data_IF_517139633874
#
_entry.id   IF_517139633874
#
_cell.length_a   1.000
_cell.length_b   1.000
_cell.length_c   1.000
_cell.angle_alpha   90.00
_cell.angle_beta   90.00
_cell.angle_gamma   90.00
#
_symmetry.space_group_name_H-M   'P 1'
#
loop_
_entity.id
_entity.type
_entity.pdbx_description
1 polymer ?
#
# COMPACT_ATOMS: atom_id res chain seq x y z
N UNK A 1 -7.44 3.80 -16.13
CA UNK A 1 -7.97 3.63 -14.34
C UNK A 1 -7.33 5.21 -13.83
N UNK A 2 -8.14 6.07 -13.62
CA UNK A 2 -7.40 7.30 -12.84
C UNK A 2 -7.58 6.78 -11.41
N UNK A 3 -6.19 7.35 -10.83
CA UNK A 3 -6.07 7.50 -9.20
C UNK A 3 -6.60 8.74 -8.66
N UNK A 4 -6.34 8.27 -7.47
CA UNK A 4 -6.68 9.68 -6.78
C UNK A 4 -5.69 10.49 -6.25
N UNK A 5 -6.42 11.77 -6.82
CA UNK A 5 -5.81 13.12 -6.52
C UNK A 5 -5.67 13.78 -5.13
N UNK A 6 -4.58 12.59 -4.54
CA UNK A 6 -4.00 13.01 -3.19
C UNK A 6 -3.54 14.26 -2.79
N UNK A 7 -2.94 14.76 -4.08
CA UNK A 7 -1.85 16.15 -4.03
C UNK A 7 -3.34 17.57 -3.84
N UNK A 8 -4.30 17.29 -4.78
CA UNK A 8 -5.27 18.03 -4.44
C UNK A 8 -5.97 18.22 -3.36
N UNK A 9 -6.33 17.35 -3.18
CA UNK A 9 -7.06 16.85 -2.08
C UNK A 9 -6.48 17.10 -0.39
N UNK A 10 -5.40 17.49 -0.42
CA UNK A 10 -4.49 18.00 0.57
C UNK A 10 -4.44 19.81 0.75
N UNK A 11 -4.70 20.11 0.01
CA UNK A 11 -4.31 21.43 -0.39
C UNK A 11 -5.28 22.61 0.86
N UNK A 12 -6.07 22.14 0.64
CA UNK A 12 -7.79 22.89 1.57
C UNK A 12 -7.29 22.26 2.74
N UNK A 13 -7.69 23.37 4.02
CA UNK A 13 -7.53 22.61 5.61
C UNK A 13 -8.47 21.68 6.08
N UNK A 14 -9.85 21.98 5.74
CA UNK A 14 -11.22 21.41 5.82
C UNK A 14 -10.98 19.86 5.04
N UNK A 15 -10.94 19.85 3.90
CA UNK A 15 -10.56 18.52 3.45
C UNK A 15 -9.24 17.68 3.71
N UNK A 16 -7.87 18.14 4.64
CA UNK A 16 -7.41 17.40 5.15
C UNK A 16 -7.93 17.10 6.41
N UNK A 17 -8.35 17.95 7.60
CA UNK A 17 -9.64 17.19 8.44
C UNK A 17 -10.51 16.09 8.48
N UNK A 18 -11.07 16.19 7.20
CA UNK A 18 -12.37 14.88 6.79
C UNK A 18 -11.66 14.38 6.70
N UNK A 19 -10.54 14.01 5.66
CA UNK A 19 -9.96 12.75 5.16
C UNK A 19 -8.94 12.01 6.41
N UNK A 20 -8.37 12.81 7.20
CA UNK A 20 -7.97 12.23 8.42
C UNK A 20 -8.67 11.97 9.41
N UNK A 21 -10.12 12.67 9.90
CA UNK A 21 -11.21 12.02 10.71
C UNK A 21 -11.56 10.98 9.93
N UNK A 22 -12.11 10.47 8.84
CA UNK A 22 -12.33 9.09 7.89
C UNK A 22 -10.97 8.01 8.07
N UNK A 23 -9.81 8.50 8.15
CA UNK A 23 -8.77 7.60 7.97
C UNK A 23 -8.64 7.14 9.65
N UNK A 24 -9.03 7.52 10.42
CA UNK A 24 -9.02 7.39 12.24
C UNK A 24 -10.03 6.29 12.58
N UNK A 25 -11.19 6.62 11.47
CA UNK A 25 -12.26 5.92 11.38
C UNK A 25 -12.15 4.61 11.01
N UNK A 26 -10.37 3.96 10.59
CA UNK A 26 -10.33 2.80 9.79
C UNK A 26 -11.05 3.06 8.26
N UNK A 27 -10.82 4.37 7.76
CA UNK A 27 -11.34 4.61 5.98
C UNK A 27 -12.57 4.36 6.39
N UNK A 28 -13.77 4.30 6.97
CA UNK A 28 -14.98 3.80 6.41
C UNK A 28 -15.80 4.72 7.87
N UNK A 29 -16.65 5.83 7.35
CA UNK A 29 -17.34 6.70 8.71
C UNK A 29 -18.67 6.78 7.60
N UNK A 30 -19.65 7.53 9.07
CA UNK A 30 -20.91 7.78 8.47
C UNK A 30 -20.82 9.74 8.97
N UNK A 31 -21.76 10.07 8.20
CA UNK A 31 -21.44 11.67 8.33
C UNK A 31 -21.24 12.22 9.43
N UNK A 32 -21.97 11.63 10.86
CA UNK A 32 -22.27 12.30 11.79
C UNK A 32 -20.69 11.61 12.62
N UNK A 33 -20.39 10.88 12.40
CA UNK A 33 -18.97 10.36 12.89
C UNK A 33 -17.33 11.66 12.65
N UNK A 34 -17.89 11.87 10.79
CA UNK A 34 -17.09 12.36 10.08
C UNK A 34 -17.10 13.57 10.88
N UNK A 35 -18.40 14.27 10.99
CA UNK A 35 -18.36 16.11 11.71
C UNK A 35 -18.29 16.21 12.92
N UNK A 36 -18.33 14.94 13.57
CA UNK A 36 -17.81 15.00 14.89
C UNK A 36 -16.15 15.02 15.21
N UNK A 37 -15.53 14.48 14.57
CA UNK A 37 -14.24 13.95 14.32
C UNK A 37 -13.43 15.09 13.86
N UNK A 38 -13.85 15.92 12.48
CA UNK A 38 -13.20 16.77 11.66
C UNK A 38 -13.26 17.88 12.24
N UNK A 39 -14.30 18.37 12.77
CA UNK A 39 -14.63 19.54 13.29
C UNK A 39 -15.60 20.24 12.12
N UNK A 40 -15.80 19.97 10.69
CA UNK A 40 -16.25 20.73 10.16
C UNK A 40 -17.75 19.73 10.11
N UNK A 41 -18.49 21.41 9.86
CA UNK A 41 -19.92 20.91 10.12
C UNK A 41 -20.96 21.24 8.98
N UNK A 42 -22.26 20.43 8.70
CA UNK A 42 -23.27 20.94 7.74
C UNK A 42 -23.19 20.84 6.53
N UNK A 43 -23.58 22.06 5.91
CA UNK A 43 -23.36 22.55 4.60
C UNK A 43 -21.49 22.25 3.90
N UNK A 44 -20.96 22.91 4.67
CA UNK A 44 -19.24 22.94 5.02
C UNK A 44 -18.62 21.62 4.27
N UNK A 45 -19.36 20.55 5.52
CA UNK A 45 -18.90 19.17 5.24
C UNK A 45 -19.02 18.39 4.17
N UNK A 46 -20.68 18.34 3.29
CA UNK A 46 -21.50 18.32 2.25
C UNK A 46 -20.27 18.84 1.06
N UNK A 47 -19.79 19.85 1.09
CA UNK A 47 -19.19 20.40 0.13
C UNK A 47 -18.00 19.62 0.06
N UNK A 48 -17.15 19.31 0.89
CA UNK A 48 -16.02 18.88 1.35
C UNK A 48 -15.76 17.37 0.68
N UNK A 49 -17.29 16.56 1.33
CA UNK A 49 -17.28 15.26 0.84
C UNK A 49 -17.39 14.82 -0.40
N UNK A 50 -18.06 15.84 -0.93
CA UNK A 50 -18.19 16.10 -2.84
C UNK A 50 -17.13 15.95 -3.52
N UNK A 51 -16.54 17.07 -3.37
CA UNK A 51 -15.02 17.18 -3.37
C UNK A 51 -13.99 16.22 -3.56
N UNK A 52 -13.74 15.83 -2.37
CA UNK A 52 -13.17 14.37 -2.28
C UNK A 52 -13.44 12.98 -3.00
N UNK A 53 -15.03 13.21 -3.24
CA UNK A 53 -15.47 12.10 -4.21
C UNK A 53 -15.38 12.42 -5.72
N UNK A 54 -15.55 13.68 -6.16
CA UNK A 54 -14.67 14.26 -7.50
C UNK A 54 -13.30 13.83 -7.95
N UNK A 55 -12.57 13.99 -6.85
CA UNK A 55 -10.75 13.98 -6.66
C UNK A 55 -10.75 12.24 -6.52
N UNK A 56 -11.74 11.36 -6.38
CA UNK A 56 -12.19 9.70 -6.44
C UNK A 56 -11.03 9.60 -4.97
N UNK A 57 -10.96 10.47 -4.46
CA UNK A 57 -10.45 10.00 -2.67
C UNK A 57 -11.39 9.01 -1.96
N UNK A 58 -12.47 9.22 -1.86
CA UNK A 58 -13.86 8.50 -1.24
C UNK A 58 -14.70 8.39 -2.12
N UNK A 59 -15.67 7.12 -1.74
CA UNK A 59 -16.93 6.97 -2.56
C UNK A 59 -17.70 6.38 -1.51
N UNK A 60 -19.10 6.80 -2.30
CA UNK A 60 -20.27 6.46 -1.13
C UNK A 60 -20.51 4.70 -1.41
N UNK A 61 -20.53 4.46 0.21
CA UNK A 61 -20.80 2.83 0.60
C UNK A 61 -22.73 2.93 0.79
N UNK A 62 -23.09 3.95 1.26
CA UNK A 62 -24.61 3.66 1.91
C UNK A 62 -24.84 5.39 1.79
N UNK A 63 -25.96 4.97 2.59
CA UNK A 63 -26.59 6.50 2.41
C UNK A 63 -26.43 7.37 4.08
N UNK A 64 -25.20 8.09 3.70
CA UNK A 64 -24.48 9.14 4.75
C UNK A 64 -23.42 8.28 4.91
N UNK A 65 -23.11 7.10 4.62
CA UNK A 65 -21.70 6.36 5.16
C UNK A 65 -20.44 6.49 3.87
N UNK A 66 -19.22 6.98 4.20
CA UNK A 66 -18.11 7.16 3.06
C UNK A 66 -17.18 6.68 3.79
N UNK A 67 -16.79 6.30 2.59
CA UNK A 67 -14.90 5.04 2.45
C UNK A 67 -14.36 6.27 1.58
N UNK A 68 -13.03 5.22 2.16
CA UNK A 68 -11.41 5.67 1.83
C UNK A 68 -11.71 4.64 0.16
N UNK A 69 -11.21 5.38 -0.95
CA UNK A 69 -11.07 4.55 -2.25
C UNK A 69 -10.39 3.05 -1.73
N UNK A 70 -9.49 3.63 -1.28
CA UNK A 70 -7.79 2.80 -0.67
C UNK A 70 -7.61 3.29 0.71
N UNK A 71 -7.36 2.47 1.32
CA UNK A 71 -6.91 2.62 2.98
C UNK A 71 -5.89 2.95 2.61
N UNK A 72 -4.56 2.23 2.46
CA UNK A 72 -3.72 3.01 2.07
C UNK A 72 -3.47 3.88 1.06
N UNK A 73 -3.02 5.54 1.56
CA UNK A 73 -1.75 5.64 2.46
C UNK A 73 -2.57 5.95 3.70
N UNK A 74 -3.62 6.79 3.49
CA UNK A 74 -4.10 7.56 4.27
C UNK A 74 -4.57 6.90 6.34
N UNK A 75 -5.10 5.68 6.08
CA UNK A 75 -4.98 4.78 6.98
C UNK A 75 -3.76 4.24 8.00
N UNK A 76 -2.62 3.95 6.83
CA UNK A 76 -1.10 3.85 7.00
C UNK A 76 -0.44 5.33 8.04
N UNK A 77 -0.62 6.40 7.51
CA UNK A 77 -0.09 8.08 8.14
C UNK A 77 -0.68 8.11 9.64
N UNK A 78 -2.22 8.20 9.03
CA UNK A 78 -2.98 8.34 10.55
C UNK A 78 -3.04 7.16 11.10
N UNK A 79 -3.07 7.25 12.56
CA UNK A 79 -3.28 5.77 13.34
C UNK A 79 -4.79 5.67 13.55
N UNK A 80 -5.40 4.45 13.00
CA UNK A 80 -6.34 4.22 13.75
C UNK A 80 -7.03 3.64 14.56
N UNK A 81 -8.41 3.72 15.27
CA UNK A 81 -9.35 3.11 16.27
C UNK A 81 -9.15 1.95 16.82
N UNK A 82 -9.44 1.40 15.31
CA UNK A 82 -9.42 0.04 15.12
C UNK A 82 -7.98 -0.27 14.39
N UNK A 83 -7.28 -1.64 14.24
CA UNK A 83 -6.40 -2.12 13.93
C UNK A 83 -6.67 -2.58 12.37
N UNK A 84 -6.25 -2.20 11.41
CA UNK A 84 -6.11 -2.68 10.30
C UNK A 84 -4.96 -3.88 10.07
N UNK A 85 -5.47 -5.26 9.37
CA UNK A 85 -4.48 -6.51 8.96
C UNK A 85 -3.83 -5.55 7.95
N UNK A 86 -2.25 -5.88 7.89
CA UNK A 86 -1.69 -5.31 6.88
C UNK A 86 -1.22 -6.86 5.88
N UNK A 87 -0.81 -6.43 5.02
CA UNK A 87 -0.97 -7.08 3.36
C UNK A 87 0.61 -6.54 3.13
N UNK A 88 1.13 -7.66 2.69
CA UNK A 88 2.82 -7.66 2.49
C UNK A 88 2.99 -7.85 1.06
N UNK A 89 3.02 -7.30 0.20
CA UNK A 89 3.45 -7.40 -1.43
C UNK A 89 4.84 -7.14 -2.06
N UNK A 90 5.52 -8.30 -2.51
CA UNK A 90 6.80 -8.28 -2.45
C UNK A 90 7.10 -9.67 -3.95
N UNK A 91 8.20 -9.69 -4.45
CA UNK A 91 9.25 -10.38 -5.09
C UNK A 91 9.72 -11.63 -4.47
N UNK A 92 9.87 -12.29 -5.37
CA UNK A 92 10.61 -13.93 -4.97
C UNK A 92 11.59 -13.93 -6.35
N UNK A 93 12.87 -14.18 -6.40
CA UNK A 93 13.59 -14.88 -6.59
C UNK A 93 14.16 -15.99 -6.44
N UNK A 94 15.36 -16.37 -7.65
CA UNK A 94 15.94 -17.91 -7.61
C UNK A 94 16.46 -17.58 -6.35
N UNK A 95 16.49 -19.48 -5.97
CA UNK A 95 17.45 -19.40 -4.64
C UNK A 95 18.82 -19.17 -4.41
N UNK A 96 19.82 -19.18 -5.26
CA UNK A 96 21.03 -19.45 -5.85
C UNK A 96 21.58 -19.55 -4.25
N UNK A 97 21.51 -20.70 -3.92
CA UNK A 97 22.43 -20.98 -2.99
C UNK A 97 21.94 -20.73 -1.21
N UNK A 98 20.62 -19.60 -1.59
CA UNK A 98 20.10 -19.43 0.00
C UNK A 98 19.38 -20.36 0.82
N UNK A 99 19.80 -20.46 1.97
CA UNK A 99 18.62 -21.56 2.81
C UNK A 99 17.31 -20.59 2.73
N UNK A 100 16.91 -19.36 2.71
CA UNK A 100 15.87 -18.97 3.06
C UNK A 100 15.65 -17.83 2.21
N UNK A 101 14.16 -17.47 2.05
CA UNK A 101 13.96 -16.43 0.69
C UNK A 101 14.01 -15.09 1.81
N UNK A 102 14.54 -13.85 0.81
CA UNK A 102 14.72 -12.89 1.23
C UNK A 102 13.45 -12.18 1.99
N UNK A 103 12.27 -12.63 1.08
CA UNK A 103 10.92 -12.34 1.35
C UNK A 103 10.89 -12.85 2.98
N UNK A 104 11.09 -13.87 3.63
CA UNK A 104 10.75 -14.57 4.71
C UNK A 104 11.54 -13.58 5.95
N UNK A 105 12.79 -13.78 5.40
CA UNK A 105 13.51 -12.44 5.94
C UNK A 105 12.98 -10.94 6.28
N UNK A 106 12.65 -10.49 5.40
CA UNK A 106 12.10 -8.88 5.05
C UNK A 106 11.43 -9.15 5.95
N UNK A 107 9.97 -10.53 6.35
CA UNK A 107 8.37 -10.07 7.26
C UNK A 107 9.53 -10.15 8.54
N UNK A 108 10.23 -10.74 9.01
CA UNK A 108 10.92 -11.16 10.56
C UNK A 108 11.58 -9.36 10.65
N UNK A 109 12.15 -8.83 9.81
CA UNK A 109 12.51 -7.27 10.35
C UNK A 109 11.37 -6.83 10.40
N UNK A 110 10.02 -6.38 9.63
CA UNK A 110 8.95 -6.12 9.58
C UNK A 110 8.34 -6.01 11.11
N UNK A 111 8.53 -7.42 11.40
CA UNK A 111 7.83 -7.95 12.22
C UNK A 111 8.50 -7.17 14.05
N UNK A 112 9.55 -6.99 13.91
CA UNK A 112 10.66 -6.64 14.81
C UNK A 112 10.07 -5.12 15.03
N UNK A 113 9.78 -4.50 13.73
CA UNK A 113 9.36 -3.35 13.50
C UNK A 113 8.14 -3.05 13.80
N UNK A 114 7.33 -3.76 14.62
CA UNK A 114 5.66 -3.86 14.73
C UNK A 114 4.72 -4.05 13.97
N UNK A 115 5.10 -4.33 12.58
CA UNK A 115 4.43 -4.68 11.64
C UNK A 115 4.40 -6.27 11.15
N UNK A 116 3.13 -6.46 11.55
CA UNK A 116 2.83 -8.33 11.47
C UNK A 116 2.13 -8.63 10.17
N UNK A 117 2.37 -8.32 9.09
CA UNK A 117 1.65 -8.95 7.91
C UNK A 117 0.48 -10.20 7.97
N UNK A 118 -0.46 -10.20 7.83
CA UNK A 118 -1.67 -11.32 7.73
C UNK A 118 -1.91 -11.93 6.56
N UNK A 119 -1.27 -11.27 5.50
CA UNK A 119 -1.40 -12.03 4.35
C UNK A 119 -0.41 -11.31 3.29
N UNK A 120 0.54 -11.98 2.49
CA UNK A 120 1.65 -12.30 1.27
C UNK A 120 1.29 -12.60 0.04
N UNK A 121 1.43 -11.84 -0.34
CA UNK A 121 1.45 -11.91 -2.08
C UNK A 121 2.82 -11.57 -2.35
N UNK A 122 2.88 -12.74 -3.40
CA UNK A 122 4.53 -12.98 -4.11
C UNK A 122 4.87 -12.76 -5.59
N UNK A 123 5.40 -12.05 -5.97
CA UNK A 123 5.21 -12.16 -7.47
C UNK A 123 6.84 -12.99 -7.95
N UNK A 124 6.59 -14.02 -8.30
CA UNK A 124 8.02 -14.40 -9.04
C UNK A 124 7.84 -15.38 -10.69
N UNK A 125 9.22 -16.18 -10.86
CA UNK A 125 8.36 -16.75 -12.36
C UNK A 125 8.47 -17.81 -11.78
N UNK A 126 8.30 -18.80 -12.67
CA UNK A 126 7.71 -20.34 -12.31
C UNK A 126 9.10 -21.16 -11.90
N UNK A 127 9.98 -20.56 -12.83
CA UNK A 127 11.83 -20.94 -12.65
C UNK A 127 12.47 -20.83 -11.09
N UNK A 128 11.75 -19.46 -10.47
CA UNK A 128 12.34 -19.09 -9.61
C UNK A 128 11.64 -19.71 -8.30
N UNK A 129 10.35 -19.82 -8.50
CA UNK A 129 9.14 -20.90 -7.72
C UNK A 129 9.62 -22.15 -7.34
N UNK A 130 10.00 -22.73 -8.57
CA UNK A 130 10.95 -24.46 -8.60
C UNK A 130 11.96 -24.34 -7.51
N UNK A 131 12.79 -23.05 -7.57
CA UNK A 131 13.84 -23.85 -6.56
C UNK A 131 13.64 -23.73 -5.44
N UNK A 132 12.36 -23.36 -5.26
CA UNK A 132 12.47 -23.29 -3.27
C UNK A 132 10.89 -24.29 -3.19
N UNK A 133 10.97 -24.79 -4.06
CA UNK A 133 9.89 -26.18 -4.00
C UNK A 133 9.42 -26.72 -2.37
N UNK A 134 10.82 -27.14 -1.95
CA UNK A 134 11.37 -27.89 -1.02
C UNK A 134 10.50 -26.70 0.32
N UNK A 135 10.04 -25.61 0.77
CA UNK A 135 10.21 -24.85 1.90
C UNK A 135 8.54 -24.55 1.66
N UNK A 136 7.87 -25.22 1.23
CA UNK A 136 6.36 -24.81 1.30
C UNK A 136 6.00 -23.66 1.38
N UNK A 137 6.22 -22.59 1.12
CA UNK A 137 6.46 -21.29 1.34
C UNK A 137 4.55 -20.73 1.48
N UNK A 138 3.93 -20.23 2.30
CA UNK A 138 2.56 -19.90 2.88
C UNK A 138 2.14 -18.45 2.11
N UNK A 139 2.34 -18.39 1.04
CA UNK A 139 2.02 -17.53 -0.20
C UNK A 139 0.89 -17.30 -0.99
N UNK A 140 0.48 -15.71 -1.47
CA UNK A 140 -0.70 -16.18 -2.57
C UNK A 140 0.17 -15.76 -3.69
N UNK A 141 0.46 -16.63 -4.78
CA UNK A 141 1.69 -16.29 -5.95
C UNK A 141 1.35 -15.56 -6.98
N UNK A 142 1.87 -14.57 -7.15
CA UNK A 142 1.35 -13.72 -9.09
C UNK A 142 2.74 -14.48 -9.59
N UNK A 143 2.34 -15.70 -10.87
CA UNK A 143 3.20 -15.81 -11.45
C UNK A 143 3.33 -14.92 -12.48
N UNK A 144 4.54 -14.60 -13.03
CA UNK A 144 5.15 -13.69 -14.24
C UNK A 144 6.30 -14.76 -15.11
N UNK A 145 5.48 -14.65 -16.19
CA UNK A 145 6.47 -15.45 -17.19
C UNK A 145 8.17 -15.04 -17.61
N UNK A 146 9.34 -15.83 -17.95
CA UNK A 146 10.47 -15.34 -18.34
C UNK A 146 10.08 -13.95 -19.00
N UNK A 147 9.45 -13.74 -19.73
CA UNK A 147 9.29 -13.02 -20.37
C UNK A 147 8.82 -11.76 -20.14
N UNK A 148 8.02 -12.06 -19.19
CA UNK A 148 7.11 -10.81 -18.11
C UNK A 148 8.28 -10.23 -17.41
N UNK A 149 8.50 -11.15 -16.53
CA UNK A 149 9.40 -10.57 -15.35
C UNK A 149 10.48 -9.85 -15.88
N UNK A 150 10.87 -9.56 -16.52
CA UNK A 150 12.34 -9.07 -17.32
C UNK A 150 11.80 -7.66 -17.74
N UNK A 151 10.33 -7.40 -17.73
CA UNK A 151 9.33 -6.41 -18.43
C UNK A 151 9.12 -5.21 -17.62
N UNK A 152 9.66 -4.14 -17.00
CA UNK A 152 9.20 -3.24 -16.29
C UNK A 152 7.47 -3.37 -16.59
N UNK A 153 6.55 -2.83 -17.69
CA UNK A 153 5.40 -2.80 -17.73
C UNK A 153 4.59 -3.55 -17.82
N UNK A 154 5.24 -5.04 -18.24
CA UNK A 154 4.40 -6.34 -17.89
C UNK A 154 4.30 -6.75 -16.27
N UNK A 155 5.14 -6.53 -15.92
CA UNK A 155 5.44 -6.65 -14.57
C UNK A 155 4.12 -5.93 -13.68
N UNK A 156 4.23 -4.65 -14.23
CA UNK A 156 3.04 -3.94 -13.69
C UNK A 156 2.46 -3.87 -13.68
N UNK A 157 1.56 -4.38 -15.15
CA UNK A 157 -0.07 -4.64 -15.32
C UNK A 157 -0.41 -6.58 -14.61
N UNK A 158 0.67 -6.89 -14.66
CA UNK A 158 0.42 -8.70 -13.76
C UNK A 158 0.29 -8.05 -12.74
N UNK A 159 0.98 -7.30 -11.71
CA UNK A 159 0.76 -7.43 -10.03
C UNK A 159 -0.48 -5.96 -10.05
N UNK A 160 -0.75 -5.21 -10.90
CA UNK A 160 -1.14 -3.79 -10.40
C UNK A 160 -2.62 -4.07 -9.77
N UNK A 161 -3.21 -5.39 -10.46
CA UNK A 161 -5.32 -5.88 -10.12
C UNK A 161 -4.81 -5.86 -8.60
N UNK A 162 -4.22 -7.02 -7.96
CA UNK A 162 -4.51 -7.39 -7.11
C UNK A 162 -3.76 -6.23 -5.75
N UNK A 163 -2.53 -6.06 -6.33
CA UNK A 163 -2.21 -4.65 -5.41
C UNK A 163 -3.41 -3.61 -5.75
N UNK A 164 -3.81 -3.03 -6.02
CA UNK A 164 -5.20 -2.57 -6.21
C UNK A 164 -6.88 -3.07 -5.32
N UNK A 165 -6.16 -4.57 -5.50
CA UNK A 165 -7.60 -5.06 -4.76
C UNK A 165 -7.21 -4.72 -2.77
N UNK A 166 -5.62 -5.15 -2.71
CA UNK A 166 -5.40 -5.08 -1.43
C UNK A 166 -5.34 -3.75 -0.25
N UNK A 167 -5.07 -2.91 -1.20
CA UNK A 167 -4.90 -1.42 -1.06
C UNK A 167 -6.57 -0.98 -0.77
N UNK A 168 -7.31 -1.52 -1.17
CA UNK A 168 -9.16 -1.17 -0.68
C UNK A 168 -9.22 -1.39 0.89
N UNK A 169 -8.75 -2.42 1.34
CA UNK A 169 -8.79 -3.46 2.35
C UNK A 169 -7.79 -3.54 3.80
N UNK A 170 -6.82 -3.45 3.03
CA UNK A 170 -5.26 -3.39 4.05
C UNK A 170 -4.02 -2.28 3.70
N UNK A 171 -3.75 -2.31 4.82
CA UNK A 171 -2.40 -1.71 4.75
C UNK A 171 -1.33 -2.44 4.00
N UNK A 172 -1.13 -1.65 3.28
CA UNK A 172 -0.28 -2.79 1.88
C UNK A 172 1.05 -2.05 2.48
N UNK A 173 2.22 -2.82 2.45
CA UNK A 173 3.54 -2.66 2.26
C UNK A 173 4.40 -3.28 1.33
N UNK A 174 5.20 -2.96 0.49
CA UNK A 174 5.36 -3.39 -0.49
C UNK A 174 6.75 -3.10 -0.45
N UNK A 175 7.46 -4.47 -0.86
CA UNK A 175 8.90 -4.77 -1.12
C UNK A 175 9.66 -5.26 -2.46
N UNK A 176 10.87 -4.40 -3.03
CA UNK A 176 11.50 -4.58 -3.49
C UNK A 176 12.84 -5.15 -3.79
N UNK A 177 12.81 -6.35 -3.35
CA UNK A 177 14.43 -6.41 -2.46
C UNK A 177 15.22 -7.65 -3.74
N UNK A 178 13.89 -8.57 -4.01
CA UNK A 178 14.39 -9.62 -4.54
C UNK A 178 13.90 -9.63 -6.06
N UNK A 179 14.28 -10.80 -6.96
CA UNK A 179 14.16 -11.14 -8.52
C UNK A 179 14.68 -9.96 -9.47
N UNK A 180 14.48 -9.68 -10.43
CA UNK A 180 14.99 -8.75 -11.60
C UNK A 180 14.97 -7.52 -11.52
N UNK A 181 16.06 -6.36 -11.80
CA UNK A 181 16.03 -4.68 -11.72
C UNK A 181 14.72 -4.92 -12.50
N UNK A 182 14.40 -5.14 -13.59
CA UNK A 182 13.14 -5.05 -13.59
C UNK A 182 12.12 -4.90 -13.15
N UNK A 183 11.94 -6.08 -12.45
CA UNK A 183 10.77 -6.17 -11.45
C UNK A 183 10.88 -5.45 -10.33
N UNK A 184 12.14 -4.87 -9.98
CA UNK A 184 12.27 -3.98 -8.77
C UNK A 184 12.01 -2.63 -9.22
N UNK A 185 12.28 -2.35 -10.79
CA UNK A 185 11.92 -0.62 -10.98
C UNK A 185 10.11 -0.75 -10.97
N UNK A 186 9.58 -1.92 -11.69
CA UNK A 186 8.29 -2.01 -11.57
C UNK A 186 7.48 -1.59 -10.07
N UNK A 187 7.95 -2.35 -9.26
CA UNK A 187 7.45 -2.15 -7.89
C UNK A 187 8.01 -0.62 -7.50
N UNK A 188 8.65 -0.03 -7.67
CA UNK A 188 9.45 1.32 -7.19
C UNK A 188 8.23 2.24 -8.00
N UNK A 189 7.90 2.12 -9.28
CA UNK A 189 7.32 3.21 -9.91
C UNK A 189 5.54 3.04 -9.41
N UNK A 190 5.21 1.81 -8.96
CA UNK A 190 3.76 1.02 -8.85
C UNK A 190 4.28 1.93 -7.16
N UNK A 191 5.15 1.92 -6.19
CA UNK A 191 4.56 2.59 -5.09
C UNK A 191 4.88 4.12 -4.86
N UNK A 192 5.63 4.55 -5.83
CA UNK A 192 5.27 5.76 -6.14
C UNK A 192 3.85 6.84 -6.70
N UNK A 193 3.78 5.79 -7.60
CA UNK A 193 1.79 5.75 -8.31
C UNK A 193 0.76 5.78 -7.03
N UNK A 194 1.32 5.30 -5.85
CA UNK A 194 -0.13 4.39 -5.51
C UNK A 194 0.27 4.94 -3.92
N UNK A 195 1.50 5.81 -4.19
CA UNK A 195 1.62 6.28 -2.31
C UNK A 195 1.64 5.44 -1.41
N UNK A 196 2.25 4.24 -1.63
CA UNK A 196 2.00 2.81 -0.75
C UNK A 196 3.83 3.03 -0.40
N UNK A 197 3.58 2.39 1.09
CA UNK A 197 5.27 2.05 1.93
C UNK A 197 5.91 0.79 0.96
N UNK A 198 7.21 1.21 1.02
CA UNK A 198 7.86 0.48 0.25
C UNK A 198 9.46 0.66 0.74
N UNK A 199 9.70 -1.27 1.28
CA UNK A 199 11.17 -1.50 1.65
C UNK A 199 12.21 -2.37 0.87
N UNK A 200 13.25 -2.23 1.32
CA UNK A 200 14.21 -2.67 0.49
C UNK A 200 15.00 -3.69 1.36
N UNK A 201 15.53 -4.63 1.50
CA UNK A 201 16.66 -5.25 2.66
C UNK A 201 17.96 -5.46 1.92
N UNK A 202 19.02 -4.54 2.69
CA UNK A 202 20.61 -5.17 1.97
C UNK A 202 20.39 -6.06 2.80
N UNK A 203 21.22 -6.89 1.46
CA UNK A 203 21.53 -8.63 1.73
C UNK A 203 23.19 -9.15 2.82
N UNK A 204 23.93 -7.99 2.23
CA UNK A 204 25.09 -7.89 3.17
C UNK A 204 24.68 -8.18 4.53
N UNK A 205 24.35 -6.53 5.06
CA UNK A 205 23.96 -5.87 6.52
C UNK A 205 22.44 -6.46 7.10
N UNK A 206 21.62 -7.10 6.48
CA UNK A 206 20.60 -7.68 6.69
C UNK A 206 19.86 -6.16 7.38
N UNK A 207 19.99 -5.35 7.09
CA UNK A 207 19.13 -4.10 7.58
C UNK A 207 18.46 -3.83 6.52
N UNK A 208 17.12 -3.29 7.17
CA UNK A 208 16.03 -3.18 6.50
C UNK A 208 15.32 -1.47 6.14
N UNK A 209 15.84 -1.37 4.85
CA UNK A 209 15.35 -0.02 4.39
C UNK A 209 14.18 0.52 4.16
N UNK A 210 13.26 1.40 4.77
CA UNK A 210 12.41 2.26 3.75
C UNK A 210 13.06 3.02 2.85
N UNK A 211 12.79 2.86 1.27
CA UNK A 211 12.38 3.62 0.51
C UNK A 211 11.67 4.55 0.17
N UNK A 212 10.34 4.33 0.95
CA UNK A 212 9.14 5.00 0.97
C UNK A 212 8.15 4.49 2.36
N UNK A 213 8.96 5.33 3.07
CA UNK A 213 8.39 5.36 5.03
C UNK A 213 6.95 6.20 4.95
N UNK A 214 6.82 5.97 5.76
CA UNK A 214 5.26 6.52 6.76
C UNK A 214 5.55 7.96 6.65
N UNK A 215 7.03 8.36 6.87
CA UNK A 215 7.03 9.83 7.13
C UNK A 215 7.21 10.55 5.09
N UNK A 216 7.66 10.11 4.94
CA UNK A 216 8.08 9.80 3.30
C UNK A 216 7.07 10.46 2.70
N UNK A 217 5.82 9.71 2.87
CA UNK A 217 4.71 9.92 2.49
C UNK A 217 3.44 11.13 2.98
N UNK A 218 3.91 11.32 4.78
CA UNK A 218 3.18 12.03 5.35
C UNK A 218 3.72 13.31 4.76
N UNK A 219 5.15 13.71 4.08
CA UNK A 219 5.85 14.67 4.04
C UNK A 219 4.69 14.98 2.49
N UNK A 220 5.35 14.21 1.56
CA UNK A 220 4.07 14.35 0.59
C UNK A 220 2.83 14.73 0.01
N UNK A 221 2.24 14.33 1.38
CA UNK A 221 0.77 14.89 1.69
C UNK A 221 0.77 16.20 2.19
N UNK A 222 1.72 16.76 3.33
CA UNK A 222 1.88 18.51 3.85
C UNK A 222 2.27 19.26 3.44
N UNK A 223 3.58 18.67 2.74
CA UNK A 223 3.76 19.72 2.01
C UNK A 223 3.59 20.20 0.73
N UNK A 224 2.52 20.08 0.52
CA UNK A 224 1.56 20.92 -0.63
C UNK A 224 1.04 22.35 -0.35
N UNK A 225 1.80 23.08 1.00
CA UNK A 225 1.47 24.42 1.39
C UNK A 225 2.01 25.90 -0.35
#
# INVERSE_FOLDING_TARGET
MEMPDYKQAMKIKNSRRVLEALAMKGGVANFAEIEKQSGVKGSVLIHHLNRLQRLRIIEKEARGTYRLKYKTPLCFIYETEKPIDIAYFSLLGRREERTKPETEFAIELLTREGYKPKIKYVATSPEALQTWKDLKLPYHWILCYEDEIINVDAVKDKVKPQLLSLLKDYLVIMDCTSATKPATIAYYELAQTLWTPLIYVYEDTKELKWLISKETIKERLTQIT
#
